data_IF_681833404932
#
_entry.id   IF_681833404932
#
_cell.length_a   1.000
_cell.length_b   1.000
_cell.length_c   1.000
_cell.angle_alpha   90.00
_cell.angle_beta   90.00
_cell.angle_gamma   90.00
#
_symmetry.space_group_name_H-M   'P 1'
#
loop_
_entity.id
_entity.type
_entity.pdbx_description
1 polymer ?
#
# COMPACT_ATOMS: atom_id res chain seq x y z
N UNK A 1 9.39 3.26 2.39
CA UNK A 1 9.35 2.06 2.11
C UNK A 1 9.17 0.33 2.85
N UNK A 2 8.95 -0.73 2.75
CA UNK A 2 8.70 -1.46 3.69
C UNK A 2 9.88 -2.24 3.69
N UNK A 3 10.33 -2.57 4.92
CA UNK A 3 11.66 -2.99 5.95
C UNK A 3 11.39 -4.43 6.16
N UNK A 4 11.60 -5.81 5.81
CA UNK A 4 11.49 -6.40 6.86
C UNK A 4 13.12 -7.27 7.16
N UNK A 5 12.71 -7.03 8.69
CA UNK A 5 14.57 -7.39 8.95
C UNK A 5 14.58 -8.96 8.71
N UNK A 6 15.91 -9.57 9.12
CA UNK A 6 16.59 -10.50 8.80
C UNK A 6 17.41 -11.16 9.41
N UNK A 7 18.13 -11.51 9.69
CA UNK A 7 19.37 -11.88 10.90
C UNK A 7 20.61 -11.40 9.85
N UNK A 8 20.91 -11.54 8.75
CA UNK A 8 21.47 -11.31 7.94
C UNK A 8 21.93 -9.73 7.14
N UNK A 9 20.38 -8.70 7.06
CA UNK A 9 19.98 -8.11 6.47
C UNK A 9 18.51 -7.47 6.23
N UNK A 10 17.96 -6.74 5.29
CA UNK A 10 17.03 -5.94 5.12
C UNK A 10 16.65 -7.19 3.67
N UNK A 11 15.02 -7.14 3.67
CA UNK A 11 14.27 -7.40 2.87
C UNK A 11 13.56 -5.79 2.49
N UNK A 12 13.77 -5.73 1.56
CA UNK A 12 13.81 -3.56 1.43
C UNK A 12 12.48 -4.07 0.06
N UNK A 13 11.43 -3.55 0.02
CA UNK A 13 10.04 -3.36 -1.03
C UNK A 13 9.95 -1.88 -1.22
N UNK A 14 9.73 -1.33 -2.17
CA UNK A 14 9.13 0.06 -2.41
C UNK A 14 7.68 0.29 -1.90
N UNK A 15 7.04 1.01 -1.65
CA UNK A 15 5.62 1.10 -1.32
C UNK A 15 5.03 1.50 -2.74
N UNK A 16 5.53 1.52 -3.61
CA UNK A 16 5.03 2.31 -5.11
C UNK A 16 4.47 0.46 -5.83
N UNK A 17 5.71 -0.34 -5.32
CA UNK A 17 5.60 -1.47 -5.66
C UNK A 17 4.62 -2.64 -4.87
N UNK A 18 4.10 -2.47 -3.79
CA UNK A 18 3.36 -2.37 -3.15
C UNK A 18 2.05 -2.42 -3.83
N UNK A 19 1.74 -1.36 -4.18
CA UNK A 19 0.92 -0.46 -4.49
C UNK A 19 0.51 -0.99 -5.69
N UNK A 20 1.32 -1.87 -6.83
CA UNK A 20 1.37 -2.22 -7.79
C UNK A 20 0.36 -3.50 -7.60
N UNK A 21 0.78 -4.19 -6.36
CA UNK A 21 0.16 -5.43 -6.53
C UNK A 21 -0.72 -5.51 -5.60
N UNK A 22 -1.41 -4.32 -4.61
CA UNK A 22 -2.48 -3.80 -4.66
C UNK A 22 -3.86 -3.65 -6.30
N UNK A 23 -3.41 -3.04 -7.07
CA UNK A 23 -3.98 -3.06 -8.33
C UNK A 23 -4.13 -4.29 -8.74
N UNK A 24 -3.40 -5.23 -9.10
CA UNK A 24 -3.35 -6.89 -9.83
C UNK A 24 -4.27 -7.46 -8.59
N UNK A 25 -4.18 -7.42 -7.42
CA UNK A 25 -5.32 -7.77 -6.61
C UNK A 25 -6.44 -7.17 -7.25
N UNK A 26 -6.83 -6.61 -7.62
CA UNK A 26 -8.04 -5.31 -6.98
C UNK A 26 -8.90 -5.98 -8.77
N UNK A 27 -7.65 -5.91 -9.79
CA UNK A 27 -7.68 -6.50 -11.00
C UNK A 27 -8.78 -8.23 -10.96
N UNK A 28 -8.29 -8.59 -9.64
CA UNK A 28 -9.00 -10.57 -10.05
C UNK A 28 -9.93 -10.08 -9.40
N UNK A 29 -10.23 -9.07 -8.22
CA UNK A 29 -11.92 -9.30 -7.59
C UNK A 29 -13.11 -10.11 -8.24
N UNK A 30 -13.94 -10.34 -7.71
CA UNK A 30 -15.27 -10.83 -8.16
C UNK A 30 -15.94 -9.35 -8.77
N UNK A 31 -16.90 -9.22 -9.50
CA UNK A 31 -17.72 -8.48 -10.12
C UNK A 31 -18.86 -7.88 -9.00
N UNK A 32 -19.22 -8.81 -8.13
CA UNK A 32 -20.21 -8.47 -7.15
C UNK A 32 -19.07 -7.12 -6.05
N UNK A 33 -18.15 -7.47 -5.65
CA UNK A 33 -16.87 -6.33 -5.04
C UNK A 33 -16.37 -4.98 -6.38
N UNK A 34 -16.28 -5.68 -7.29
CA UNK A 34 -15.70 -4.31 -8.28
C UNK A 34 -16.72 -4.26 -9.71
N UNK A 35 -17.78 -3.85 -9.72
CA UNK A 35 -18.47 -4.26 -11.01
C UNK A 35 -17.34 -3.58 -12.21
N UNK A 36 -18.43 -4.34 -13.17
CA UNK A 36 -17.47 -3.86 -14.52
C UNK A 36 -18.48 -2.04 -14.78
N UNK A 37 -17.70 -1.25 -14.80
CA UNK A 37 -18.56 0.08 -15.61
C UNK A 37 -17.12 1.24 -15.78
N UNK A 38 -17.93 1.99 -15.96
CA UNK A 38 -16.77 3.84 -15.95
C UNK A 38 -15.64 4.06 -15.57
N UNK A 39 -16.12 3.65 -13.89
CA UNK A 39 -15.75 3.91 -12.65
C UNK A 39 -14.01 3.18 -12.27
N UNK A 40 -14.42 1.78 -12.55
CA UNK A 40 -13.75 0.23 -12.20
C UNK A 40 -12.45 0.56 -12.85
N UNK A 41 -11.92 1.33 -13.85
CA UNK A 41 -10.63 1.40 -14.62
C UNK A 41 -9.99 2.35 -13.76
N UNK A 42 -10.60 3.72 -13.17
CA UNK A 42 -10.12 4.32 -12.20
C UNK A 42 -10.20 4.05 -10.97
N UNK A 43 -11.10 3.25 -10.54
CA UNK A 43 -10.49 2.38 -9.38
C UNK A 43 -9.37 2.09 -9.19
N UNK A 44 -9.42 1.39 -10.13
CA UNK A 44 -8.25 -0.07 -10.06
C UNK A 44 -6.66 1.02 -10.40
N UNK A 45 -7.21 2.05 -11.00
CA UNK A 45 -5.84 2.79 -10.78
C UNK A 45 -5.35 3.62 -9.86
N UNK A 46 -6.28 3.59 -8.87
CA UNK A 46 -6.59 4.64 -7.86
C UNK A 46 -5.56 3.84 -6.80
N UNK A 47 -6.11 2.23 -6.62
CA UNK A 47 -5.52 0.92 -6.31
C UNK A 47 -4.21 1.01 -6.36
N UNK A 48 -3.95 0.98 -7.90
CA UNK A 48 -2.17 0.77 -8.44
C UNK A 48 -1.61 1.82 -8.02
N UNK A 49 -2.10 3.14 -7.74
CA UNK A 49 -0.89 4.55 -7.57
C UNK A 49 -1.30 5.06 -6.38
N UNK A 50 -1.77 4.70 -5.48
CA UNK A 50 -2.31 5.18 -3.83
C UNK A 50 -0.81 5.75 -3.12
N UNK A 51 0.15 4.73 -3.36
CA UNK A 51 1.41 5.02 -3.17
C UNK A 51 2.43 5.67 -3.85
N UNK A 52 2.21 5.91 -4.61
CA UNK A 52 2.95 6.50 -5.95
C UNK A 52 3.65 8.00 -5.44
N UNK A 53 3.49 8.56 -4.53
CA UNK A 53 4.40 9.65 -3.35
C UNK A 53 5.75 9.14 -2.99
N UNK A 54 5.34 7.77 -2.66
CA UNK A 54 7.14 7.34 -2.37
C UNK A 54 7.92 7.01 -3.16
N UNK A 55 7.97 7.10 -4.51
CA UNK A 55 8.46 6.64 -5.37
C UNK A 55 10.06 7.33 -5.02
N UNK A 56 10.05 8.89 -5.20
CA UNK A 56 11.34 9.15 -4.74
C UNK A 56 11.68 9.16 -3.27
N UNK A 57 11.31 8.76 -2.05
CA UNK A 57 11.64 8.39 -0.91
C UNK A 57 12.42 6.80 -1.14
N UNK A 58 11.65 5.89 -1.88
CA UNK A 58 12.14 4.75 -1.78
C UNK A 58 13.37 4.75 -2.92
N UNK A 59 13.80 5.81 -3.66
CA UNK A 59 14.77 5.75 -4.57
C UNK A 59 16.03 6.10 -3.58
N UNK A 60 15.74 6.35 -2.66
CA UNK A 60 17.09 6.89 -1.31
C UNK A 60 16.74 6.65 -0.34
N UNK A 61 16.68 5.27 0.24
CA UNK A 61 16.11 4.76 1.26
C UNK A 61 17.46 5.65 2.47
N UNK A 62 16.72 5.88 3.69
CA UNK A 62 17.30 6.85 4.71
C UNK A 62 17.72 5.86 6.00
N UNK A 63 19.05 5.80 6.49
CA UNK A 63 18.94 4.98 8.01
C UNK A 63 18.59 5.69 9.09
N UNK A 64 17.93 4.68 9.60
CA UNK A 64 17.43 4.86 10.97
C UNK A 64 18.53 4.79 12.08
N UNK A 65 19.83 5.43 12.63
CA UNK A 65 20.46 5.23 13.73
C UNK A 65 19.63 4.42 15.27
N UNK A 66 18.72 5.06 15.63
CA UNK A 66 18.08 4.89 16.65
C UNK A 66 17.39 3.17 16.64
N UNK A 67 16.98 2.82 15.40
CA UNK A 67 16.50 1.25 15.46
C UNK A 67 17.62 -0.08 14.67
N UNK A 68 19.02 1.44 14.38
CA UNK A 68 19.93 0.46 13.42
C UNK A 68 19.55 -0.41 12.30
N UNK A 69 18.37 0.36 11.24
CA UNK A 69 17.60 -0.14 10.38
C UNK A 69 17.48 0.91 9.28
N UNK A 70 16.85 0.78 8.05
CA UNK A 70 16.46 1.77 6.83
C UNK A 70 15.26 1.83 7.78
N UNK A 71 15.15 3.53 7.56
CA UNK A 71 13.72 3.68 7.87
C UNK A 71 12.22 3.51 6.80
N UNK A 72 11.32 2.90 7.86
CA UNK A 72 10.42 2.53 7.11
C UNK A 72 9.05 2.98 6.98
N UNK A 73 8.60 3.29 6.28
CA UNK A 73 6.74 3.78 6.35
C UNK A 73 6.44 4.14 7.29
N UNK A 74 6.31 3.18 8.70
CA UNK A 74 5.97 3.59 9.47
C UNK A 74 6.65 4.90 10.16
N UNK A 75 7.55 4.73 10.49
CA UNK A 75 9.11 5.95 11.19
C UNK A 75 9.47 6.58 10.34
N UNK A 76 9.02 6.67 9.28
CA UNK A 76 9.79 7.70 8.15
C UNK A 76 9.29 9.31 8.88
N UNK A 77 10.01 10.38 8.55
CA UNK A 77 10.28 11.70 9.20
C UNK A 77 8.52 11.92 8.45
N UNK A 78 7.95 12.65 9.45
CA UNK A 78 6.41 13.08 8.41
C UNK A 78 6.71 14.69 7.47
N UNK A 79 7.73 15.40 7.54
CA UNK A 79 7.63 16.45 6.80
C UNK A 79 8.08 16.50 5.40
N UNK A 80 9.07 15.23 5.07
CA UNK A 80 9.62 14.88 3.67
C UNK A 80 8.23 13.86 3.02
N UNK A 81 7.57 12.76 4.02
CA UNK A 81 6.34 12.14 3.76
C UNK A 81 4.98 13.20 2.77
N UNK A 82 4.88 14.33 3.85
CA UNK A 82 3.72 15.21 3.45
C UNK A 82 4.19 16.09 2.07
N UNK A 83 5.25 16.29 1.87
CA UNK A 83 5.75 16.71 0.83
C UNK A 83 5.78 15.73 -0.73
N UNK A 84 6.10 14.30 -0.32
CA UNK A 84 5.89 13.30 -1.47
C UNK A 84 4.76 13.46 -1.85
N UNK A 85 3.51 13.01 -1.06
CA UNK A 85 2.72 12.86 -1.08
C UNK A 85 1.32 13.95 -1.77
N UNK A 86 1.80 15.04 -1.50
CA UNK A 86 1.63 16.08 -2.47
C UNK A 86 1.91 15.40 -3.98
N UNK A 87 2.71 15.97 -4.47
CA UNK A 87 3.47 15.09 -5.51
C UNK A 87 2.74 13.88 -6.34
N UNK A 88 2.60 12.95 -5.06
CA UNK A 88 2.08 11.59 -5.79
C UNK A 88 0.72 11.88 -6.30
N UNK A 89 -0.37 13.06 -4.96
CA UNK A 89 -1.53 12.63 -5.25
C UNK A 89 -1.97 13.53 -6.64
N UNK A 90 -1.05 14.80 -7.25
CA UNK A 90 -1.40 16.00 -8.23
C UNK A 90 -0.94 15.12 -8.95
N UNK A 91 0.12 14.23 -9.27
CA UNK A 91 0.43 12.78 -10.20
C UNK A 91 -0.80 12.15 -10.68
N UNK A 92 -1.43 11.50 -9.36
CA UNK A 92 -2.45 10.66 -9.45
C UNK A 92 -3.81 11.23 -9.97
N UNK A 93 -4.23 12.58 -9.90
CA UNK A 93 -5.15 13.08 -10.39
C UNK A 93 -4.77 13.84 -11.27
N UNK A 94 -4.09 14.28 -12.27
CA UNK A 94 -3.40 14.60 -13.66
C UNK A 94 -3.20 12.76 -14.59
N UNK A 95 -3.60 11.76 -13.82
CA UNK A 95 -3.87 10.58 -14.67
C UNK A 95 -5.68 10.51 -14.71
N UNK A 96 -6.34 10.79 -13.59
CA UNK A 96 -7.43 10.49 -13.36
C UNK A 96 -8.20 10.86 -12.44
N UNK A 97 -8.59 11.85 -12.65
CA UNK A 97 -9.43 12.96 -11.02
C UNK A 97 -10.13 11.86 -10.39
N UNK A 98 -11.23 11.31 -10.67
CA UNK A 98 -11.33 9.98 -9.63
C UNK A 98 -10.33 9.38 -8.72
N UNK A 99 -9.29 8.63 -9.96
CA UNK A 99 -8.32 7.74 -8.95
C UNK A 99 -7.40 9.44 -8.05
N UNK A 100 -7.25 10.60 -8.68
CA UNK A 100 -6.59 11.07 -7.43
C UNK A 100 -7.88 11.71 -6.19
N UNK A 101 -9.28 11.77 -6.41
CA UNK A 101 -9.96 11.70 -5.27
C UNK A 101 -9.80 10.54 -4.16
N UNK A 102 -9.90 9.17 -5.07
CA UNK A 102 -9.95 8.01 -3.86
C UNK A 102 -8.23 8.04 -3.06
N UNK A 103 -7.01 8.39 -3.82
CA UNK A 103 -5.82 8.81 -3.43
C UNK A 103 -5.74 9.37 -2.30
N UNK A 104 -6.48 10.84 -2.40
CA UNK A 104 -6.58 11.45 -1.16
C UNK A 104 -7.02 11.25 -0.41
N UNK A 105 -8.71 10.91 -0.09
CA UNK A 105 -9.24 10.29 0.94
C UNK A 105 -8.42 9.08 1.52
N UNK A 106 -7.09 8.51 0.76
CA UNK A 106 -6.66 7.29 1.72
C UNK A 106 -5.82 7.99 2.53
N UNK A 107 -4.77 9.08 1.74
CA UNK A 107 -3.75 9.92 3.01
C UNK A 107 -4.84 10.62 3.87
N UNK A 108 -5.86 11.23 3.89
CA UNK A 108 -6.53 12.19 4.32
C UNK A 108 -6.82 11.09 5.36
N UNK A 109 -7.17 9.70 5.36
CA UNK A 109 -7.67 8.93 6.06
C UNK A 109 -6.47 8.09 7.56
N UNK A 110 -5.42 8.71 7.18
CA UNK A 110 -4.60 8.37 8.23
C UNK A 110 -4.53 8.61 9.49
N UNK A 111 -4.08 8.48 10.68
CA UNK A 111 -4.91 9.19 11.92
C UNK A 111 -3.86 10.22 12.37
N UNK A 112 -2.79 9.95 12.05
CA UNK A 112 -1.47 10.68 12.23
C UNK A 112 -1.98 11.84 11.51
N UNK A 113 -2.54 12.05 9.99
CA UNK A 113 -3.10 13.17 9.59
C UNK A 113 -4.33 13.77 9.41
N UNK A 114 -5.83 13.10 9.85
CA UNK A 114 -6.86 13.19 9.95
C UNK A 114 -6.91 13.91 11.67
N UNK A 115 -6.00 13.90 12.37
CA UNK A 115 -5.78 14.59 13.62
C UNK A 115 -4.75 15.24 14.13
N UNK A 116 -4.10 15.56 12.86
CA UNK A 116 -3.06 16.32 13.33
C UNK A 116 -3.30 17.73 14.17
N UNK A 117 -2.17 17.76 15.35
CA UNK A 117 -2.29 19.00 15.88
C UNK A 117 -1.17 19.47 15.13
N UNK A 118 -0.27 18.86 14.72
CA UNK A 118 1.20 19.63 13.88
C UNK A 118 0.90 20.71 12.45
N UNK A 119 0.97 21.82 13.04
CA UNK A 119 1.07 22.82 11.65
C UNK A 119 0.74 22.43 10.26
N UNK A 120 1.64 21.68 9.89
CA UNK A 120 1.91 20.94 8.49
C UNK A 120 1.11 20.10 7.81
N UNK A 121 1.20 18.97 8.82
CA UNK A 121 0.12 18.17 8.77
C UNK A 121 -1.29 18.20 8.61
N UNK A 122 -1.60 19.08 9.28
CA UNK A 122 -2.92 19.73 9.91
C UNK A 122 -3.58 20.49 8.20
N UNK A 123 -2.53 21.35 8.05
CA UNK A 123 -2.42 21.87 6.64
C UNK A 123 -2.68 20.79 5.42
N UNK A 124 -2.15 19.97 5.31
CA UNK A 124 -2.14 19.18 4.42
C UNK A 124 -3.26 18.50 4.87
N UNK A 125 -4.07 17.99 5.65
CA UNK A 125 -5.27 17.50 5.82
C UNK A 125 -6.20 18.53 4.92
N UNK A 126 -6.60 19.49 5.13
CA UNK A 126 -7.04 20.64 4.98
C UNK A 126 -6.90 20.98 3.33
N UNK A 127 -5.57 20.74 2.67
CA UNK A 127 -5.21 20.86 0.99
C UNK A 127 -6.32 19.83 0.29
N UNK A 128 -5.92 18.22 1.47
CA UNK A 128 -6.58 17.40 0.49
C UNK A 128 -8.81 17.48 0.55
N UNK A 129 -8.89 17.85 1.66
CA UNK A 129 -10.38 17.42 1.93
C UNK A 129 -10.68 19.11 0.80
N UNK A 130 -10.25 20.08 0.52
CA UNK A 130 -10.52 20.75 -0.72
C UNK A 130 -10.32 20.21 -2.04
N UNK A 131 -8.95 19.29 -2.04
CA UNK A 131 -8.57 18.68 -3.29
C UNK A 131 -10.23 17.48 -3.78
N UNK A 132 -10.54 16.92 -2.28
CA UNK A 132 -11.17 16.23 -2.47
C UNK A 132 -13.07 16.53 -3.06
N UNK A 133 -13.35 17.72 -2.45
CA UNK A 133 -14.36 18.56 -2.67
C UNK A 133 -14.63 19.35 -4.17
N UNK A 134 -13.65 19.70 -4.83
CA UNK A 134 -13.42 20.10 -5.73
C UNK A 134 -13.43 19.02 -6.76
N UNK A 135 -12.35 18.17 -6.26
CA UNK A 135 -13.04 16.92 -7.75
C UNK A 135 -14.56 16.14 -7.94
N UNK A 136 -15.10 16.45 -6.53
CA UNK A 136 -16.29 15.66 -6.41
C UNK A 136 -17.23 16.77 -6.89
N UNK A 137 -16.75 18.08 -7.22
CA UNK A 137 -17.70 19.51 -7.76
C UNK A 137 -17.55 18.87 -8.98
N UNK A 138 -16.22 18.69 -10.20
CA UNK A 138 -16.21 18.29 -10.85
C UNK A 138 -16.69 17.52 -11.91
N UNK A 139 -16.67 16.04 -11.24
CA UNK A 139 -17.69 14.80 -11.55
C UNK A 139 -18.74 14.71 -11.42
N UNK A 140 -19.52 15.59 -11.77
CA UNK A 140 -21.09 15.31 -11.77
C UNK A 140 -21.81 14.09 -11.62
N UNK A 141 -22.04 13.30 -10.49
CA UNK A 141 -23.45 12.34 -10.99
C UNK A 141 -22.28 11.47 -10.33
N UNK A 142 -21.56 11.55 -9.29
CA UNK A 142 -20.84 10.73 -8.06
C UNK A 142 -21.29 10.33 -7.08
N UNK A 143 -22.15 9.00 -7.04
CA UNK A 143 -22.89 8.28 -6.46
C UNK A 143 -21.51 8.13 -4.86
N UNK A 144 -22.14 8.92 -3.76
CA UNK A 144 -21.11 8.76 -2.39
C UNK A 144 -20.83 7.27 -1.89
N UNK A 145 -22.03 6.90 -2.21
CA UNK A 145 -22.00 4.64 -1.55
C UNK A 145 -20.72 4.38 -2.41
N UNK A 146 -21.06 4.87 -3.94
CA UNK A 146 -19.77 4.12 -4.90
C UNK A 146 -18.47 4.45 -4.22
N UNK A 147 -18.29 5.90 -4.47
CA UNK A 147 -16.86 6.40 -4.00
C UNK A 147 -16.39 5.25 -2.48
N UNK A 148 -17.20 5.35 -1.66
CA UNK A 148 -17.36 4.76 -0.16
C UNK A 148 -16.78 3.48 -0.55
N UNK A 149 -17.33 2.64 -1.67
CA UNK A 149 -17.23 1.21 -1.80
C UNK A 149 -15.66 0.73 -2.51
N UNK A 150 -15.68 1.92 -3.24
CA UNK A 150 -13.88 1.90 -4.15
C UNK A 150 -13.17 2.38 -3.18
N UNK A 151 -13.25 2.94 -2.47
CA UNK A 151 -12.45 3.58 -1.16
C UNK A 151 -12.28 2.04 -0.17
N UNK A 152 -12.83 1.26 0.28
CA UNK A 152 -12.89 0.68 1.46
C UNK A 152 -12.31 -0.84 0.39
N UNK A 153 -12.29 -0.75 -0.74
CA UNK A 153 -11.43 -1.57 -1.51
C UNK A 153 -10.34 -0.98 -2.11
N UNK A 154 -9.89 0.04 -1.97
CA UNK A 154 -8.52 0.37 -1.68
C UNK A 154 -7.98 0.09 -0.50
N UNK A 155 -8.13 0.14 0.66
CA UNK A 155 -7.71 -0.12 1.66
C UNK A 155 -7.54 -1.41 2.19
N UNK A 156 -8.54 -2.27 1.49
CA UNK A 156 -8.56 -3.83 1.54
C UNK A 156 -7.25 -4.11 0.99
N UNK A 157 -7.03 -3.84 -0.23
CA UNK A 157 -6.43 -4.48 -1.71
C UNK A 157 -5.00 -3.64 -0.88
N UNK A 158 -4.78 -2.67 -0.23
CA UNK A 158 -3.90 -2.34 0.46
C UNK A 158 -3.34 -2.81 1.07
N UNK A 159 -4.05 -3.13 2.12
CA UNK A 159 -4.24 -4.13 3.51
C UNK A 159 -3.25 -5.42 3.32
N UNK A 160 -3.61 -6.16 2.46
CA UNK A 160 -3.72 -7.41 1.63
C UNK A 160 -2.43 -7.60 1.22
N UNK A 161 -2.32 -6.45 0.29
CA UNK A 161 -0.24 -6.28 -0.36
C UNK A 161 0.78 -5.91 0.74
N UNK A 162 0.50 -5.17 2.09
CA UNK A 162 1.13 -5.01 3.18
C UNK A 162 1.39 -6.40 4.11
N UNK A 163 0.38 -7.14 3.83
CA UNK A 163 0.29 -8.61 4.31
C UNK A 163 1.18 -9.30 3.93
N UNK A 164 1.32 -9.24 2.19
CA UNK A 164 2.17 -9.94 1.57
C UNK A 164 4.07 -9.75 2.24
N UNK A 165 3.97 -7.94 2.27
CA UNK A 165 5.16 -7.50 2.11
C UNK A 165 5.53 -7.71 3.81
N UNK A 166 5.14 -7.59 4.47
CA UNK A 166 5.26 -7.24 6.16
C UNK A 166 5.65 -8.75 6.83
N UNK A 167 5.02 -10.04 6.47
CA UNK A 167 5.24 -11.03 6.16
C UNK A 167 6.32 -11.69 6.02
N UNK A 168 6.78 -12.86 6.10
CA UNK A 168 7.56 -13.99 5.51
C UNK A 168 6.86 -14.91 4.79
N UNK A 169 7.24 -14.97 3.48
CA UNK A 169 6.69 -16.16 2.39
C UNK A 169 6.22 -17.37 3.22
N UNK A 170 5.35 -18.03 4.43
CA UNK A 170 5.05 -19.18 4.32
C UNK A 170 5.19 -18.97 5.76
N UNK A 171 4.87 -17.72 6.25
CA UNK A 171 4.97 -17.73 7.72
C UNK A 171 4.08 -18.13 8.72
N UNK A 172 3.66 -18.93 10.17
CA UNK A 172 2.74 -19.10 10.43
C UNK A 172 2.24 -18.36 10.94
N UNK A 173 0.94 -18.52 11.59
CA UNK A 173 0.27 -17.74 12.41
C UNK A 173 0.33 -17.19 13.79
N UNK A 174 1.53 -17.62 14.84
CA UNK A 174 2.30 -17.26 15.64
C UNK A 174 3.37 -16.03 15.41
N UNK A 175 4.05 -16.20 14.21
CA UNK A 175 5.10 -15.37 13.53
C UNK A 175 4.43 -14.55 12.80
N UNK A 176 3.03 -14.56 12.55
CA UNK A 176 2.75 -13.09 11.70
C UNK A 176 2.86 -12.02 12.12
N UNK A 177 3.06 -10.70 11.87
CA UNK A 177 3.24 -9.90 11.75
C UNK A 177 2.11 -9.09 12.71
N UNK A 178 2.14 -8.04 13.69
CA UNK A 178 1.25 -7.86 14.81
C UNK A 178 0.27 -6.96 14.41
N UNK A 179 0.30 -6.83 13.08
CA UNK A 179 -1.27 -5.83 12.41
C UNK A 179 -2.28 -7.03 11.82
N UNK A 180 -1.42 -7.86 11.55
CA UNK A 180 -2.38 -9.14 11.04
C UNK A 180 -2.94 -10.03 12.02
N UNK A 181 -2.49 -10.82 12.98
CA UNK A 181 -3.25 -11.37 14.04
C UNK A 181 -4.56 -11.44 14.21
N UNK A 182 -5.18 -10.51 14.02
CA UNK A 182 -6.66 -10.51 14.27
C UNK A 182 -7.67 -10.55 12.81
N UNK A 183 -6.80 -10.56 11.74
CA UNK A 183 -7.06 -10.59 10.62
C UNK A 183 -7.07 -8.97 10.00
N UNK A 184 -6.43 -8.58 8.44
CA UNK A 184 -7.58 -7.78 7.99
C UNK A 184 -8.38 -7.19 8.42
N UNK A 185 -8.43 -5.87 8.93
CA UNK A 185 -9.28 -4.73 9.04
C UNK A 185 -10.46 -4.56 7.46
N UNK A 186 -11.55 -4.27 7.81
CA UNK A 186 -12.51 -4.33 6.29
C UNK A 186 -13.95 -3.91 7.12
N UNK A 187 -13.94 -2.74 5.77
CA UNK A 187 -15.84 -2.82 5.81
C UNK A 187 -16.86 -3.47 4.98
N UNK A 188 -16.18 -4.10 4.07
CA UNK A 188 -16.41 -5.10 2.56
C UNK A 188 -17.48 -6.11 3.44
N UNK A 189 -18.45 -6.53 2.84
CA UNK A 189 -19.57 -7.08 3.44
C UNK A 189 -20.10 -7.46 4.40
N UNK A 190 -19.71 -6.29 5.58
CA UNK A 190 -20.40 -6.32 6.75
C UNK A 190 -19.35 -6.95 7.21
N UNK A 191 -18.01 -7.80 7.12
CA UNK A 191 -17.04 -7.97 7.53
C UNK A 191 -15.95 -6.50 8.48
N UNK A 192 -15.56 -7.20 10.01
CA UNK A 192 -14.94 -6.22 10.44
C UNK A 192 -13.47 -6.63 10.59
N UNK A 193 -13.28 -8.12 10.38
CA UNK A 193 -12.03 -8.53 9.93
C UNK A 193 -11.45 -9.68 8.52
N UNK A 194 -10.94 -9.33 7.64
CA UNK A 194 -10.91 -10.92 6.45
C UNK A 194 -9.64 -11.29 7.07
N UNK A 195 -10.02 -12.55 7.33
CA UNK A 195 -8.64 -13.66 7.59
C UNK A 195 -7.60 -13.98 6.20
N UNK A 196 -6.77 -13.66 6.28
CA UNK A 196 -5.67 -13.92 4.95
C UNK A 196 -4.52 -14.76 5.91
N UNK A 197 -4.02 -16.02 5.44
CA UNK A 197 -2.86 -16.27 5.77
C UNK A 197 -1.80 -17.43 4.44
N UNK A 198 -0.40 -16.74 4.62
CA UNK A 198 0.44 -17.60 4.01
C UNK A 198 -0.33 -19.46 4.04
N UNK A 199 -0.64 -20.19 3.13
CA UNK A 199 -0.55 -21.61 2.88
C UNK A 199 0.71 -22.48 2.60
N UNK A 200 1.40 -21.49 2.34
CA UNK A 200 2.76 -21.91 1.48
C UNK A 200 3.71 -20.99 1.47
N UNK A 201 5.33 -20.78 0.94
CA UNK A 201 5.69 -19.74 0.65
C UNK A 201 5.57 -19.38 -0.80
N UNK A 202 4.08 -20.28 -1.57
CA UNK A 202 4.25 -19.09 -2.71
C UNK A 202 2.42 -18.87 -3.01
N UNK A 203 1.92 -19.17 -1.86
CA UNK A 203 0.11 -19.04 -2.19
C UNK A 203 0.03 -18.04 -0.75
N UNK A 204 -0.89 -17.23 -0.79
CA UNK A 204 -1.90 -16.94 0.24
C UNK A 204 -3.17 -17.22 -0.21
N UNK A 205 -3.93 -17.71 1.28
CA UNK A 205 -5.50 -17.45 1.13
C UNK A 205 -6.14 -16.57 1.62
N UNK A 206 -7.84 -15.95 1.53
CA UNK A 206 -8.45 -15.65 2.10
C UNK A 206 -9.71 -15.99 2.42
N UNK A 207 -10.41 -15.69 3.47
CA UNK A 207 -11.48 -16.26 3.94
C UNK A 207 -12.87 -15.98 3.36
N UNK A 208 -12.93 -14.89 2.82
CA UNK A 208 -13.79 -14.62 2.10
C UNK A 208 -14.01 -14.57 0.84
N UNK A 209 -14.67 -15.25 -0.08
CA UNK A 209 -14.43 -15.51 -1.78
C UNK A 209 -14.26 -14.24 -2.24
N UNK A 210 -12.87 -13.44 -2.45
CA UNK A 210 -12.93 -12.45 -3.28
C UNK A 210 -12.45 -12.47 -4.49
N UNK A 211 -12.21 -13.21 -5.17
CA UNK A 211 -11.36 -13.54 -6.72
C UNK A 211 -12.41 -14.50 -7.42
N UNK A 212 -11.96 -13.61 -9.02
CA UNK A 212 -12.97 -14.43 -9.54
C UNK A 212 -12.32 -16.16 -9.38
N UNK A 213 -11.29 -16.28 -9.58
CA UNK A 213 -10.33 -17.73 -9.57
C UNK A 213 -8.94 -17.65 -9.11
N UNK A 214 -8.38 -18.34 -8.71
CA UNK A 214 -7.08 -18.55 -8.19
C UNK A 214 -6.03 -17.42 -9.81
N UNK A 215 -5.22 -16.64 -9.12
CA UNK A 215 -4.26 -15.73 -9.81
C UNK A 215 -2.87 -16.08 -9.40
N UNK A 216 -1.57 -15.22 -9.60
CA UNK A 216 -0.80 -14.60 -9.53
C UNK A 216 -0.10 -13.49 -9.78
N UNK A 217 0.06 -13.10 -8.81
CA UNK A 217 0.71 -11.73 -8.26
C UNK A 217 1.83 -11.40 -8.48
N UNK A 218 2.84 -10.64 -8.95
CA UNK A 218 4.12 -10.67 -8.10
C UNK A 218 4.41 -9.09 -7.62
N UNK A 219 5.54 -9.27 -6.93
CA UNK A 219 5.99 -7.79 -6.16
C UNK A 219 7.97 -7.83 -6.48
N UNK A 220 8.16 -6.65 -6.11
CA UNK A 220 9.52 -6.34 -6.51
C UNK A 220 10.11 -6.11 -5.22
N UNK A 221 11.05 -6.66 -4.90
CA UNK A 221 11.98 -6.53 -3.55
C UNK A 221 13.71 -6.80 -3.93
N UNK A 222 14.06 -6.15 -2.92
CA UNK A 222 15.83 -6.16 -3.29
C UNK A 222 16.25 -6.87 -1.82
N UNK A 223 17.04 -7.06 -1.89
CA UNK A 223 17.80 -7.81 -0.54
C UNK A 223 19.19 -7.51 -0.35
N UNK A 224 19.15 -6.59 0.89
CA UNK A 224 20.38 -5.90 1.34
C UNK A 224 21.12 -6.04 2.69
N UNK A 225 22.28 -6.75 2.25
CA UNK A 225 23.18 -7.75 3.91
C UNK A 225 23.29 -6.26 4.55
N UNK A 226 23.86 -6.99 5.60
CA UNK A 226 24.26 -5.67 6.82
C UNK A 226 25.74 -5.50 6.34
N UNK A 227 26.40 -6.34 6.06
CA UNK A 227 27.91 -6.78 5.81
C UNK A 227 28.28 -5.36 4.57
N UNK A 228 26.80 -5.18 3.46
CA UNK A 228 27.38 -4.61 2.60
C UNK A 228 27.12 -3.14 3.23
N UNK A 229 26.07 -2.42 3.93
CA UNK A 229 25.74 -1.91 4.13
C UNK A 229 26.62 -1.05 5.02
N UNK A 230 27.20 -2.18 6.14
CA UNK A 230 28.36 -1.28 6.74
C UNK A 230 29.78 -0.54 6.13
N UNK A 231 30.14 -1.42 5.13
CA UNK A 231 31.13 -1.56 4.04
C UNK A 231 31.07 0.23 2.83
N UNK A 232 29.91 0.01 2.53
CA UNK A 232 29.44 0.82 1.31
C UNK A 232 28.47 1.62 1.78
N UNK A 233 27.68 2.19 3.19
CA UNK A 233 26.87 2.66 3.14
C UNK A 233 25.29 1.97 2.33
N UNK A 234 24.48 2.12 3.32
CA UNK A 234 22.60 1.87 2.63
C UNK A 234 22.47 2.35 1.13
N UNK A 235 22.44 3.20 0.91
CA UNK A 235 22.16 3.95 -0.87
C UNK A 235 22.72 2.96 -1.43
N UNK A 236 24.10 2.89 -1.40
CA UNK A 236 25.23 2.07 -2.55
C UNK A 236 24.63 0.78 -2.37
N UNK A 237 24.57 0.31 -1.14
CA UNK A 237 23.91 -0.90 -1.01
C UNK A 237 23.02 -1.75 -1.81
N UNK A 238 21.97 -0.63 -1.64
CA UNK A 238 20.72 -0.63 -2.32
C UNK A 238 20.63 -0.99 -3.60
N UNK A 239 21.65 0.52 -4.19
CA UNK A 239 21.58 0.39 -5.70
C UNK A 239 22.02 -0.35 -5.97
N UNK A 240 23.19 -1.08 -5.85
CA UNK A 240 24.33 -2.17 -6.36
C UNK A 240 23.13 -3.68 -6.17
N UNK A 241 22.22 -3.92 -4.95
CA UNK A 241 21.30 -5.11 -4.74
C UNK A 241 20.19 -4.96 -5.72
N UNK A 242 20.12 -6.45 -6.74
CA UNK A 242 19.65 -6.65 -7.25
C UNK A 242 18.00 -6.71 -7.22
N UNK A 243 17.11 -6.08 -8.11
CA UNK A 243 15.47 -6.06 -7.99
C UNK A 243 15.37 -8.24 -8.13
N UNK A 244 14.68 -8.33 -6.97
CA UNK A 244 14.32 -9.52 -7.16
C UNK A 244 12.45 -9.74 -7.24
N UNK A 245 12.11 -10.78 -8.54
CA UNK A 245 10.27 -11.05 -8.15
C UNK A 245 10.05 -12.00 -7.58
N UNK A 246 9.43 -11.49 -6.17
CA UNK A 246 8.78 -12.99 -6.20
C UNK A 246 7.26 -12.58 -6.65
N UNK A 247 6.92 -13.88 -7.37
CA UNK A 247 5.58 -14.04 -7.18
C UNK A 247 4.67 -14.64 -6.26
N UNK A 248 3.43 -14.54 -6.06
CA UNK A 248 2.22 -15.31 -5.06
C UNK A 248 1.24 -15.48 -5.73
N UNK A 249 0.63 -16.57 -5.01
CA UNK A 249 -0.64 -17.13 -5.91
C UNK A 249 -1.42 -16.14 -4.57
N UNK A 250 -2.84 -15.96 -5.23
CA UNK A 250 -3.96 -16.01 -4.35
C UNK A 250 -4.94 -16.47 -4.73
N UNK A 251 -5.59 -17.19 -3.40
CA UNK A 251 -6.82 -18.24 -3.47
C UNK A 251 -7.67 -17.32 -2.41
N UNK A 252 -9.11 -18.10 -3.12
CA UNK A 252 -10.14 -18.43 -1.58
C UNK A 252 -9.95 -19.20 -1.03
N UNK A 253 -10.56 -19.38 0.53
CA UNK A 253 -10.24 -20.52 0.95
C UNK A 253 -10.82 -21.37 0.71
#
# INVERSE_FOLDING_TARGET
>A
MIVREQPEGFVLIRQHDHAKLSGQIAEHLLPEWMPTGSDREAAVLAITQHDRGWRYLDENPLWDSESSSPFSFINYPLVPKLSSYRTGLDEAEAMDPYAGLLCSMHYASFQQIRYAEEPEAARFYKEEIHRQERIQSQLSGLDASRVERHFNLLKLCDSLSLYVCLNEPGTSEDEEHPWYREGIETEIAGLEHLQARWVDEGCVAVSLPLFRSEFSGSITLKRVSRQAIEEKGLGAAYDMAPEITQDVKFRNK
#
